data_IF_698847119257
#
_entry.id   IF_698847119257
#
_cell.length_a   1.000
_cell.length_b   1.000
_cell.length_c   1.000
_cell.angle_alpha   90.00
_cell.angle_beta   90.00
_cell.angle_gamma   90.00
#
_symmetry.space_group_name_H-M   'P 1'
#
loop_
_entity.id
_entity.type
_entity.pdbx_description
1 polymer ?
#
# COMPACT_ATOMS: atom_id res chain seq x y z
N UNK A 1 -1.30 -20.95 -14.05
CA UNK A 1 -1.09 -19.55 -14.24
C UNK A 1 -1.32 -19.42 -15.52
N UNK A 2 -2.22 -18.16 -15.99
CA UNK A 2 -1.89 -17.70 -17.25
C UNK A 2 -1.79 -16.53 -17.39
N UNK A 3 -0.60 -16.88 -18.74
CA UNK A 3 0.36 -15.57 -19.40
C UNK A 3 0.39 -15.47 -20.62
N UNK A 4 0.16 -14.28 -20.79
CA UNK A 4 -0.28 -13.19 -21.82
C UNK A 4 1.21 -12.72 -22.66
N UNK A 5 0.80 -12.50 -24.32
CA UNK A 5 2.25 -11.91 -24.64
C UNK A 5 3.18 -10.88 -24.08
N UNK A 6 4.34 -11.15 -24.54
CA UNK A 6 5.39 -10.37 -24.14
C UNK A 6 5.70 -10.42 -22.46
N UNK A 7 4.94 -11.22 -21.66
CA UNK A 7 5.83 -11.34 -20.26
C UNK A 7 7.09 -12.42 -19.85
N UNK A 8 7.95 -11.12 -18.97
CA UNK A 8 8.98 -11.45 -18.86
C UNK A 8 8.96 -11.72 -17.32
N UNK A 9 9.91 -13.35 -17.12
CA UNK A 9 9.76 -13.37 -15.35
C UNK A 9 10.82 -14.14 -15.87
N UNK A 10 11.22 -13.58 -14.33
CA UNK A 10 12.96 -13.85 -13.84
C UNK A 10 13.28 -15.08 -13.28
N UNK A 11 14.12 -15.92 -13.00
CA UNK A 11 14.25 -16.73 -12.62
C UNK A 11 13.95 -17.43 -10.93
N UNK A 12 14.12 -16.30 -10.24
CA UNK A 12 13.61 -16.55 -8.88
C UNK A 12 12.34 -15.97 -8.63
N UNK A 13 11.50 -16.14 -9.44
CA UNK A 13 9.66 -15.64 -9.32
C UNK A 13 9.07 -17.04 -9.09
N UNK A 14 8.07 -17.46 -8.08
CA UNK A 14 7.10 -18.25 -7.52
C UNK A 14 6.01 -17.52 -7.89
N UNK A 15 5.14 -18.48 -8.88
CA UNK A 15 4.12 -17.75 -8.61
C UNK A 15 2.76 -18.79 -8.61
N UNK A 16 1.49 -18.40 -7.66
CA UNK A 16 0.75 -19.28 -6.71
C UNK A 16 -0.27 -19.89 -8.37
N UNK A 17 -1.57 -20.23 -7.77
CA UNK A 17 -2.15 -21.09 -8.40
C UNK A 17 -3.37 -20.17 -9.46
N UNK A 18 -3.88 -20.18 -10.28
CA UNK A 18 -4.94 -18.87 -11.12
C UNK A 18 -4.19 -17.83 -11.12
N UNK A 19 -3.34 -17.89 -11.43
CA UNK A 19 -2.59 -16.06 -11.61
C UNK A 19 -3.27 -15.78 -12.77
N UNK A 20 -3.49 -14.80 -13.49
CA UNK A 20 -3.08 -14.13 -14.53
C UNK A 20 -1.75 -12.57 -14.82
N UNK A 21 -1.55 -13.00 -15.96
CA UNK A 21 -0.45 -11.90 -15.90
C UNK A 21 -1.02 -11.67 -17.50
N UNK A 22 -1.33 -10.23 -17.66
CA UNK A 22 -1.95 -9.89 -19.25
C UNK A 22 -0.48 -9.47 -19.59
N UNK A 23 -0.55 -8.92 -20.97
CA UNK A 23 0.54 -8.84 -21.84
C UNK A 23 1.68 -7.80 -21.26
N UNK A 24 2.33 -7.96 -21.95
CA UNK A 24 4.13 -7.42 -21.53
C UNK A 24 4.27 -6.89 -19.59
N UNK A 25 3.47 -8.46 -18.85
CA UNK A 25 4.53 -8.10 -17.46
C UNK A 25 5.72 -8.36 -17.19
N UNK A 26 6.30 -7.61 -16.33
CA UNK A 26 7.60 -7.56 -15.85
C UNK A 26 7.33 -7.93 -14.57
N UNK A 27 7.99 -9.24 -14.18
CA UNK A 27 7.88 -9.74 -13.32
C UNK A 27 9.84 -10.49 -12.50
N UNK A 28 10.09 -10.09 -11.66
CA UNK A 28 11.74 -10.17 -11.52
C UNK A 28 12.45 -9.97 -9.92
N UNK A 29 13.24 -10.32 -9.38
CA UNK A 29 13.83 -10.00 -7.90
C UNK A 29 13.18 -11.59 -7.36
N UNK A 30 13.61 -12.39 -6.64
CA UNK A 30 13.31 -12.94 -5.37
C UNK A 30 11.78 -12.47 -4.94
N UNK A 31 11.56 -12.97 -6.16
CA UNK A 31 9.71 -12.89 -5.82
C UNK A 31 8.78 -13.81 -5.70
N UNK A 32 7.70 -14.00 -4.51
CA UNK A 32 7.40 -14.77 -4.33
C UNK A 32 5.73 -14.39 -4.34
N UNK A 33 4.97 -15.03 -5.40
CA UNK A 33 3.17 -14.27 -5.42
C UNK A 33 2.23 -15.37 -4.97
N UNK A 34 1.29 -15.66 -4.41
CA UNK A 34 0.18 -16.29 -3.53
C UNK A 34 -0.84 -16.74 -4.87
N UNK A 35 -1.50 -16.80 -4.74
CA UNK A 35 -2.84 -17.32 -6.22
C UNK A 35 -3.47 -16.32 -6.24
N UNK A 36 -4.41 -16.50 -7.81
CA UNK A 36 -5.41 -15.64 -7.97
C UNK A 36 -5.06 -13.77 -8.15
N UNK A 37 -3.43 -13.77 -8.30
CA UNK A 37 -3.67 -12.70 -8.19
C UNK A 37 -3.84 -12.05 -10.29
N UNK A 38 -3.70 -10.63 -10.13
CA UNK A 38 -4.67 -10.42 -11.35
C UNK A 38 -3.68 -9.10 -11.93
N UNK A 39 -2.66 -9.69 -13.11
CA UNK A 39 -1.46 -8.08 -13.70
C UNK A 39 -1.75 -7.75 -14.86
N UNK A 40 -2.26 -6.34 -14.50
CA UNK A 40 -2.21 -5.91 -15.62
C UNK A 40 -1.16 -5.24 -16.87
N UNK A 41 -1.38 -5.10 -18.28
CA UNK A 41 -0.20 -4.44 -19.15
C UNK A 41 0.69 -3.60 -18.25
N UNK A 42 1.86 -3.70 -18.64
CA UNK A 42 3.07 -2.88 -18.27
C UNK A 42 3.55 -2.86 -16.76
N UNK A 43 2.78 -3.60 -16.18
CA UNK A 43 3.24 -3.65 -14.87
C UNK A 43 4.79 -4.50 -14.68
N UNK A 44 5.22 -3.74 -13.53
CA UNK A 44 6.36 -4.19 -12.87
C UNK A 44 6.71 -4.60 -11.34
N UNK A 45 7.09 -5.89 -11.38
CA UNK A 45 7.14 -6.13 -9.64
C UNK A 45 8.26 -6.91 -9.81
N UNK A 46 8.71 -6.77 -8.35
CA UNK A 46 10.35 -7.22 -7.89
C UNK A 46 11.46 -6.27 -8.56
N UNK A 47 10.96 -5.42 -9.09
CA UNK A 47 12.17 -3.97 -9.64
C UNK A 47 13.17 -3.85 -8.18
N UNK A 48 13.94 -4.02 -8.63
CA UNK A 48 15.42 -3.05 -7.92
C UNK A 48 14.79 -1.79 -6.89
N UNK A 49 15.13 -2.05 -5.50
CA UNK A 49 14.82 -0.81 -5.05
C UNK A 49 15.18 0.43 -5.63
N UNK A 50 15.16 1.84 -5.40
CA UNK A 50 14.92 3.56 -5.72
C UNK A 50 15.63 3.78 -4.80
N UNK A 51 16.97 3.11 -4.14
CA UNK A 51 17.81 3.75 -3.01
C UNK A 51 19.24 3.68 -3.68
N UNK A 52 19.75 4.70 -3.04
CA UNK A 52 20.87 5.12 -3.86
C UNK A 52 21.80 4.05 -2.97
N UNK A 53 21.48 3.19 -1.39
CA UNK A 53 22.62 2.29 -0.82
C UNK A 53 22.43 1.12 -1.25
N UNK A 54 21.35 0.69 -1.95
CA UNK A 54 21.24 -0.74 -2.57
C UNK A 54 22.17 -0.77 -2.96
N UNK A 55 22.99 -2.05 -3.17
CA UNK A 55 24.71 -2.89 -4.26
C UNK A 55 24.24 -4.12 -4.50
N UNK A 56 22.88 -4.09 -4.81
CA UNK A 56 22.40 -6.01 -5.35
C UNK A 56 22.16 -6.11 -4.16
N UNK A 57 21.92 -6.55 -3.05
CA UNK A 57 22.21 -7.55 -1.65
C UNK A 57 20.59 -8.42 -2.09
N UNK A 58 20.73 -9.97 -1.57
CA UNK A 58 20.24 -10.70 -2.05
C UNK A 58 18.71 -10.18 -0.84
N UNK A 59 17.78 -9.76 -1.98
CA UNK A 59 16.27 -9.25 -1.01
C UNK A 59 14.91 -9.71 -1.73
N UNK A 60 13.60 -9.58 -0.85
CA UNK A 60 12.81 -10.65 -1.53
C UNK A 60 11.17 -9.32 -1.29
N UNK A 61 10.48 -10.38 -2.23
CA UNK A 61 8.86 -9.19 -2.34
C UNK A 61 8.07 -10.56 -2.01
N UNK A 62 7.42 -10.44 -1.19
CA UNK A 62 6.19 -11.34 -1.07
C UNK A 62 4.61 -10.82 -1.18
N UNK A 63 3.49 -11.36 -2.02
CA UNK A 63 2.57 -10.79 -2.30
C UNK A 63 1.63 -11.97 -2.16
N UNK A 64 0.31 -11.59 -1.44
CA UNK A 64 -0.17 -12.67 -1.13
C UNK A 64 -1.42 -13.45 -1.89
N UNK A 65 -2.54 -13.64 -1.63
CA UNK A 65 -3.62 -13.99 -2.88
C UNK A 65 -4.67 -12.93 -3.11
N UNK A 66 -5.33 -12.99 -3.93
CA UNK A 66 -6.49 -11.92 -4.53
C UNK A 66 -5.90 -10.89 -4.60
N UNK A 67 -5.36 -10.22 -5.29
CA UNK A 67 -4.29 -8.90 -5.71
C UNK A 67 -4.81 -8.56 -6.84
N UNK A 68 -5.02 -7.47 -7.12
CA UNK A 68 -4.79 -7.01 -8.85
C UNK A 68 -4.03 -5.48 -8.81
N UNK A 69 -3.15 -5.76 -10.18
CA UNK A 69 -2.58 -4.64 -10.04
C UNK A 69 -2.23 -4.48 -11.27
N UNK A 70 -2.99 -3.18 -11.95
CA UNK A 70 -3.38 -2.27 -12.66
C UNK A 70 -2.13 -1.96 -13.31
N UNK A 71 -1.98 -1.14 -14.13
CA UNK A 71 -1.73 -0.61 -15.67
C UNK A 71 -0.40 0.30 -14.80
N UNK A 72 0.92 -0.08 -15.44
CA UNK A 72 2.07 0.58 -14.85
C UNK A 72 2.14 0.79 -13.23
N UNK A 73 1.67 -0.34 -12.45
CA UNK A 73 2.24 -0.14 -10.81
C UNK A 73 3.48 -0.77 -10.95
N UNK A 74 4.13 -0.71 -10.24
CA UNK A 74 5.71 -0.85 -10.04
C UNK A 74 5.76 -1.05 -8.84
N UNK A 75 6.10 -2.14 -8.24
CA UNK A 75 6.68 -2.72 -6.94
C UNK A 75 7.91 -3.18 -6.24
N UNK A 76 8.96 -2.45 -5.43
CA UNK A 76 10.39 -2.86 -5.65
C UNK A 76 10.67 -4.04 -4.41
N UNK A 77 11.30 -4.75 -4.44
CA UNK A 77 11.79 -5.59 -3.44
C UNK A 77 12.33 -5.21 -2.26
N UNK A 78 13.19 -5.59 -1.02
CA UNK A 78 13.01 -5.08 0.00
C UNK A 78 14.55 -4.60 0.05
N UNK A 79 15.22 -3.85 0.81
CA UNK A 79 16.27 -3.68 1.36
C UNK A 79 16.93 -4.49 2.20
N UNK A 80 18.61 -4.52 2.77
CA UNK A 80 19.15 -4.85 3.61
C UNK A 80 18.97 -3.94 4.90
N UNK A 81 18.96 -2.91 4.91
CA UNK A 81 18.39 -2.00 6.09
C UNK A 81 17.04 -2.11 6.35
N UNK A 82 16.55 -2.10 4.96
CA UNK A 82 14.73 -2.22 5.66
C UNK A 82 14.13 -3.83 6.25
N UNK A 83 15.17 -4.54 6.37
CA UNK A 83 14.90 -6.28 7.15
C UNK A 83 14.36 -7.13 5.50
N UNK A 84 15.11 -6.80 4.57
CA UNK A 84 15.08 -7.63 3.29
C UNK A 84 14.11 -8.11 2.49
N UNK A 85 12.63 -6.91 2.98
CA UNK A 85 11.74 -7.96 2.05
C UNK A 85 10.59 -6.52 1.75
N UNK A 86 9.86 -6.71 1.28
CA UNK A 86 8.36 -5.85 0.63
C UNK A 86 7.59 -6.81 0.88
N UNK A 87 6.41 -6.94 1.86
CA UNK A 87 5.25 -7.42 1.68
C UNK A 87 3.90 -6.76 1.33
N UNK A 88 3.18 -7.26 1.09
CA UNK A 88 1.50 -7.07 0.50
C UNK A 88 0.65 -8.44 0.73
N UNK A 89 -0.10 -8.21 1.30
CA UNK A 89 -1.15 -8.98 1.97
C UNK A 89 -2.18 -9.16 1.06
N UNK A 90 -3.59 -9.40 0.85
CA UNK A 90 -4.48 -10.09 0.39
C UNK A 90 -5.59 -9.08 0.16
N UNK A 91 -6.22 -9.19 -0.92
CA UNK A 91 -7.40 -8.44 -0.96
C UNK A 91 -7.02 -7.40 -1.73
N UNK A 92 -6.23 -6.91 -2.16
CA UNK A 92 -5.73 -5.09 -2.08
C UNK A 92 -6.24 -5.20 -4.07
N UNK A 93 -6.52 -3.86 -3.94
CA UNK A 93 -6.70 -3.44 -5.92
C UNK A 93 -5.70 -1.92 -5.56
N UNK A 94 -4.45 -1.79 -6.31
CA UNK A 94 -3.64 -0.82 -7.15
C UNK A 94 -3.95 -0.68 -8.15
N UNK A 95 -4.74 0.55 -8.58
CA UNK A 95 -4.73 1.17 -9.34
C UNK A 95 -4.00 1.37 -10.33
N UNK A 96 -4.05 2.56 -11.64
CA UNK A 96 -3.49 2.50 -12.44
C UNK A 96 -2.17 3.56 -11.93
N UNK A 97 -0.64 3.29 -12.32
CA UNK A 97 0.49 4.15 -11.77
C UNK A 97 1.11 4.37 -10.37
N UNK A 98 0.36 2.68 -9.61
CA UNK A 98 0.41 2.93 -8.35
C UNK A 98 1.96 1.99 -8.00
N UNK A 99 3.27 2.99 -7.85
CA UNK A 99 4.23 3.05 -6.69
C UNK A 99 4.17 2.65 -5.48
N UNK A 100 4.71 1.01 -5.07
CA UNK A 100 4.96 0.47 -3.74
C UNK A 100 6.60 0.52 -3.63
N UNK A 101 7.40 1.13 -2.72
CA UNK A 101 9.13 1.44 -2.26
C UNK A 101 9.20 0.47 -1.48
N UNK A 102 10.65 0.13 -1.26
CA UNK A 102 11.04 -0.91 -0.74
C UNK A 102 10.74 -0.86 0.65
N UNK A 103 10.48 -2.43 1.02
CA UNK A 103 10.74 -3.05 2.82
C UNK A 103 9.53 -2.48 3.67
N UNK A 104 8.32 -1.81 2.14
CA UNK A 104 6.66 -1.63 2.75
C UNK A 104 5.98 -3.32 3.20
N UNK A 105 5.17 -2.84 4.54
CA UNK A 105 4.89 -3.67 4.72
C UNK A 105 3.06 -3.19 4.82
N UNK A 106 2.29 -4.01 3.70
CA UNK A 106 0.89 -3.24 3.12
C UNK A 106 -0.05 -4.94 3.49
N UNK A 107 -0.79 -4.51 4.32
CA UNK A 107 -1.90 -5.14 5.33
C UNK A 107 -3.17 -5.49 4.05
N UNK A 108 -3.86 -6.10 4.46
CA UNK A 108 -5.27 -6.79 3.48
C UNK A 108 -6.38 -6.00 3.36
N UNK A 109 -7.08 -6.32 2.05
CA UNK A 109 -8.20 -5.04 1.47
C UNK A 109 -7.78 -3.61 1.48
N UNK A 110 -6.59 -3.45 0.56
CA UNK A 110 -6.17 -2.00 0.59
C UNK A 110 -7.10 -1.85 -1.00
N UNK A 111 -7.05 -0.15 -0.79
CA UNK A 111 -7.21 0.12 -2.32
C UNK A 111 -6.54 1.50 -2.39
N UNK A 112 -5.95 1.49 -3.14
CA UNK A 112 -4.70 2.57 -3.59
C UNK A 112 -5.01 3.06 -5.04
N UNK A 113 -5.67 4.05 -4.86
CA UNK A 113 -5.32 4.66 -6.42
C UNK A 113 -4.92 5.57 -7.19
N UNK A 114 -5.04 5.55 -8.57
CA UNK A 114 -4.22 6.28 -9.33
C UNK A 114 -3.06 7.08 -9.16
N UNK A 115 -1.64 6.63 -9.62
CA UNK A 115 -0.83 7.27 -9.06
C UNK A 115 -0.32 7.84 -7.58
N UNK A 116 -0.55 7.02 -6.80
CA UNK A 116 -0.06 7.12 -5.74
C UNK A 116 0.98 6.85 -5.48
N UNK A 117 1.97 7.49 -4.92
CA UNK A 117 3.18 7.00 -4.42
C UNK A 117 3.65 6.74 -3.09
N UNK A 118 3.50 5.81 -2.73
CA UNK A 118 4.73 4.94 -1.06
C UNK A 118 5.84 4.60 -1.24
N UNK A 119 6.27 5.21 -0.64
CA UNK A 119 8.01 5.62 -0.51
C UNK A 119 8.15 4.32 0.80
N UNK A 120 9.57 3.83 0.53
CA UNK A 120 10.07 3.24 1.14
C UNK A 120 9.75 2.70 2.96
N UNK A 121 9.77 1.57 3.30
CA UNK A 121 9.15 1.28 5.13
C UNK A 121 8.55 1.86 5.35
N UNK A 122 7.02 2.10 4.70
CA UNK A 122 5.65 2.48 4.75
C UNK A 122 4.90 0.92 5.92
N UNK A 123 4.13 1.04 6.52
CA UNK A 123 3.12 0.31 7.17
C UNK A 123 2.14 0.46 7.19
N UNK A 124 1.01 -0.20 5.96
CA UNK A 124 0.09 -0.14 6.27
C UNK A 124 -1.16 -1.32 6.91
N UNK A 125 -2.06 -1.00 7.75
CA UNK A 125 -2.85 -1.70 8.58
C UNK A 125 -3.91 -2.37 7.48
N UNK A 126 -4.85 -3.15 7.84
CA UNK A 126 -5.89 -3.25 7.03
C UNK A 126 -6.70 -2.66 6.83
N UNK A 127 -7.53 -2.44 5.28
CA UNK A 127 -8.20 -1.64 5.14
C UNK A 127 -8.44 -0.03 4.44
N UNK A 128 -7.35 0.05 4.20
CA UNK A 128 -6.57 1.30 4.19
C UNK A 128 -6.99 1.72 2.62
N UNK A 129 -7.53 3.08 2.35
CA UNK A 129 -7.83 3.56 1.05
C UNK A 129 -7.22 4.84 0.95
N UNK A 130 -6.11 4.64 -0.13
CA UNK A 130 -5.58 5.96 -0.57
C UNK A 130 -5.96 6.37 -1.98
N UNK A 131 -6.45 7.72 -1.62
CA UNK A 131 -6.46 8.86 -2.68
C UNK A 131 -5.90 8.62 -3.47
N UNK A 132 -5.96 9.02 -5.38
CA UNK A 132 -5.52 9.28 -6.83
C UNK A 132 -4.48 10.23 -5.92
N UNK A 133 -3.48 10.21 -6.92
CA UNK A 133 -1.68 11.44 -6.70
C UNK A 133 -1.30 11.94 -5.52
N UNK A 134 -1.89 11.14 -4.41
CA UNK A 134 -1.54 11.29 -2.91
C UNK A 134 0.51 10.38 -3.33
N UNK A 135 0.89 11.05 -1.86
CA UNK A 135 2.45 10.24 -1.63
C UNK A 135 2.83 10.28 -0.20
N UNK A 136 3.15 9.03 0.38
CA UNK A 136 3.46 8.92 1.51
C UNK A 136 5.00 8.87 1.74
N UNK A 137 5.07 9.82 3.05
CA UNK A 137 6.18 9.76 3.29
C UNK A 137 6.94 8.02 3.59
N UNK A 138 8.56 8.31 3.09
CA UNK A 138 8.63 6.89 3.73
C UNK A 138 8.72 6.74 5.78
N UNK A 139 8.57 5.44 5.86
CA UNK A 139 8.75 5.11 7.16
C UNK A 139 7.15 5.45 8.30
N UNK A 140 6.20 5.95 7.03
CA UNK A 140 5.14 6.20 7.66
C UNK A 140 4.17 5.07 8.05
N UNK A 141 3.38 4.95 9.27
CA UNK A 141 2.03 4.29 9.80
C UNK A 141 0.95 4.55 9.21
N UNK A 142 0.19 3.38 8.17
CA UNK A 142 -1.29 4.09 7.97
C UNK A 142 -2.42 3.21 9.29
N UNK A 143 -2.63 3.65 9.67
CA UNK A 143 -3.87 2.61 10.81
C UNK A 143 -4.79 2.15 10.08
N UNK A 144 -5.38 1.10 10.76
CA UNK A 144 -6.82 0.29 10.23
C UNK A 144 -7.81 1.02 9.16
N UNK A 145 -8.27 0.47 8.03
CA UNK A 145 -9.33 1.77 8.04
C UNK A 145 -9.48 2.94 7.43
N UNK A 146 -8.32 3.49 7.77
CA UNK A 146 -7.86 4.66 7.46
C UNK A 146 -8.06 4.98 5.70
N UNK A 147 -8.06 6.48 5.93
CA UNK A 147 -8.66 7.13 4.37
C UNK A 147 -7.92 8.49 4.28
N UNK A 148 -6.86 8.39 3.77
CA UNK A 148 -5.99 9.60 2.70
C UNK A 148 -6.93 10.03 1.00
N UNK A 149 -7.08 11.29 1.98
CA UNK A 149 -8.19 11.78 0.11
C UNK A 149 -7.04 12.24 -0.86
N UNK A 150 -7.50 12.46 -1.84
CA UNK A 150 -6.77 12.44 -2.80
C UNK A 150 -5.74 13.70 -3.01
N UNK A 151 -4.89 13.77 -3.71
CA UNK A 151 -3.93 14.94 -3.44
C UNK A 151 -3.21 15.32 -2.43
N UNK A 152 -3.05 14.52 -1.42
CA UNK A 152 -2.61 14.38 0.14
C UNK A 152 -1.21 14.29 0.02
N UNK A 153 -0.31 14.89 0.47
CA UNK A 153 0.99 14.45 1.14
C UNK A 153 1.14 14.35 2.49
N UNK A 154 1.52 12.61 2.36
CA UNK A 154 1.47 12.31 3.99
C UNK A 154 2.40 12.11 4.60
N UNK A 155 3.02 12.93 5.44
CA UNK A 155 4.06 13.30 6.18
C UNK A 155 4.09 12.93 7.59
N UNK A 156 3.69 11.94 8.61
CA UNK A 156 3.22 11.45 9.61
C UNK A 156 2.48 10.34 9.69
N UNK A 157 2.38 9.57 10.52
CA UNK A 157 1.51 8.52 10.82
C UNK A 157 -0.17 8.96 10.85
N UNK A 158 -0.63 8.20 10.46
CA UNK A 158 -2.09 8.46 10.22
C UNK A 158 -2.95 7.35 11.52
N UNK A 159 -3.95 8.06 12.27
CA UNK A 159 -4.63 7.05 12.84
C UNK A 159 -5.45 5.92 12.26
N UNK A 160 -5.90 5.02 12.70
CA UNK A 160 -7.12 3.91 12.74
C UNK A 160 -8.12 5.00 12.17
N UNK A 161 -8.60 4.11 11.07
CA UNK A 161 -10.08 5.30 11.03
C UNK A 161 -10.74 6.64 10.84
N UNK A 162 -9.02 7.23 10.67
CA UNK A 162 -9.07 8.67 10.08
C UNK A 162 -9.68 8.97 8.99
N UNK A 163 -9.81 9.73 8.42
CA UNK A 163 -9.77 10.61 7.22
C UNK A 163 -8.95 11.69 7.13
N UNK A 164 -8.16 11.77 6.41
CA UNK A 164 -6.99 12.70 6.10
C UNK A 164 -6.95 13.54 4.96
N UNK A 165 -6.73 14.73 4.43
CA UNK A 165 -6.32 14.91 3.33
C UNK A 165 -5.80 16.37 3.44
N UNK A 166 -5.18 16.84 2.38
CA UNK A 166 -4.19 18.49 2.06
C UNK A 166 -3.16 17.95 1.44
N UNK A 167 -2.50 19.09 1.59
CA UNK A 167 -1.17 19.30 0.91
C UNK A 167 0.23 18.32 1.55
N UNK A 168 -0.42 19.08 2.76
CA UNK A 168 0.39 18.16 4.12
C UNK A 168 -1.09 17.78 4.87
N UNK A 169 -1.00 16.80 5.41
CA UNK A 169 -2.21 16.24 5.66
C UNK A 169 -2.54 17.09 7.06
N UNK A 170 -4.28 17.55 7.42
CA UNK A 170 -4.26 17.61 8.35
C UNK A 170 -5.42 16.78 8.88
N UNK A 171 -5.98 16.11 10.38
CA UNK A 171 -7.10 15.91 10.21
C UNK A 171 -8.19 16.73 10.03
N UNK A 172 -9.28 16.05 9.75
CA UNK A 172 -10.94 16.51 8.84
C UNK A 172 -11.49 15.96 9.80
N UNK A 173 -11.79 14.23 9.69
CA UNK A 173 -12.48 13.82 10.97
C UNK A 173 -11.97 12.04 10.94
N UNK A 174 -13.47 11.48 11.96
CA UNK A 174 -13.01 9.98 11.39
C UNK A 174 -13.32 9.28 10.22
N UNK A 175 -13.60 8.50 9.81
CA UNK A 175 -13.78 7.33 8.56
C UNK A 175 -15.36 7.11 8.64
N UNK A 176 -16.09 8.10 9.08
CA UNK A 176 -17.75 7.50 9.43
C UNK A 176 -18.14 6.37 8.27
N UNK A 177 -18.05 6.71 7.05
CA UNK A 177 -18.37 6.11 5.95
C UNK A 177 -17.88 4.76 5.93
N UNK A 178 -16.35 4.73 6.26
CA UNK A 178 -15.82 3.10 6.51
C UNK A 178 -16.33 2.67 7.74
N UNK A 179 -16.28 3.31 9.02
CA UNK A 179 -17.36 2.42 9.95
C UNK A 179 -18.38 2.03 9.70
N UNK A 180 -19.29 2.64 8.71
CA UNK A 180 -20.74 2.27 8.90
C UNK A 180 -20.12 1.17 7.93
N UNK A 181 -19.96 0.80 7.24
CA UNK A 181 -19.49 -0.22 5.90
C UNK A 181 -19.23 -1.14 6.71
N UNK A 182 -18.13 -1.17 7.91
CA UNK A 182 -17.75 -2.13 8.54
C UNK A 182 -18.77 -2.61 9.29
N UNK A 183 -20.02 -1.98 9.87
CA UNK A 183 -20.55 -2.96 10.58
C UNK A 183 -20.87 -1.96 12.15
N UNK A 184 -19.53 -0.93 12.61
CA UNK A 184 -19.87 -0.57 13.89
C UNK A 184 -21.23 0.15 14.00
N UNK A 185 -21.38 -0.01 15.23
CA UNK A 185 -22.64 0.48 15.97
C UNK A 185 -22.43 2.25 16.42
N UNK A 186 -23.38 3.11 15.90
CA UNK A 186 -23.47 3.93 16.35
C UNK A 186 -22.94 5.02 17.59
N UNK A 187 -22.78 4.10 18.29
CA UNK A 187 -22.57 4.41 20.33
C UNK A 187 -20.98 4.05 19.60
N UNK A 188 -20.72 2.83 18.80
CA UNK A 188 -19.06 2.92 18.96
C UNK A 188 -18.48 3.82 18.17
N UNK A 189 -19.05 4.44 17.32
CA UNK A 189 -18.25 5.24 16.40
C UNK A 189 -18.26 6.72 16.88
N UNK A 190 -19.70 7.29 18.04
CA UNK A 190 -19.37 8.04 18.53
C UNK A 190 -18.73 8.70 19.97
N UNK A 191 -18.35 7.23 20.40
CA UNK A 191 -16.92 6.70 21.11
C UNK A 191 -15.63 7.20 21.08
N UNK A 192 -15.46 6.58 19.65
CA UNK A 192 -14.46 6.38 19.05
C UNK A 192 -14.15 8.31 18.51
N UNK A 193 -15.13 8.84 18.01
CA UNK A 193 -15.20 10.39 17.96
C UNK A 193 -15.05 11.18 18.53
N UNK A 194 -15.48 10.65 19.92
CA UNK A 194 -14.69 11.57 20.94
C UNK A 194 -13.35 11.62 21.07
N UNK A 195 -12.83 10.38 21.79
CA UNK A 195 -11.70 10.05 21.64
C UNK A 195 -10.33 10.59 20.52
N UNK A 196 -10.46 10.61 19.84
CA UNK A 196 -10.15 11.09 18.72
C UNK A 196 -10.14 12.88 18.85
N UNK A 197 -11.07 13.16 19.22
CA UNK A 197 -11.58 14.76 18.82
C UNK A 197 -10.23 15.06 20.25
N UNK A 198 -10.39 14.39 21.38
CA UNK A 198 -9.67 15.00 22.28
C UNK A 198 -8.00 14.73 22.71
N UNK A 199 -7.79 14.13 21.44
CA UNK A 199 -6.63 13.45 21.13
C UNK A 199 -5.93 14.81 20.68
N UNK A 200 -6.23 14.95 19.23
CA UNK A 200 -6.36 16.33 18.14
C UNK A 200 -6.68 17.64 19.23
N UNK A 201 -7.39 18.11 20.00
CA UNK A 201 -7.43 19.10 20.90
C UNK A 201 -6.52 19.48 22.23
N UNK A 202 -5.69 17.82 22.38
CA UNK A 202 -4.93 18.22 23.34
C UNK A 202 -3.98 19.50 22.93
N UNK A 203 -3.47 19.84 23.84
CA UNK A 203 -1.98 20.84 24.01
C UNK A 203 -0.58 20.39 22.81
N UNK A 204 -0.52 18.83 23.57
CA UNK A 204 0.70 17.78 23.37
C UNK A 204 0.64 17.99 21.80
N UNK A 205 -0.87 18.12 20.92
CA UNK A 205 -0.85 17.45 19.67
C UNK A 205 -0.70 19.04 18.62
N UNK A 206 -0.55 19.93 19.47
CA UNK A 206 -0.33 21.34 18.71
C UNK A 206 0.83 22.01 18.09
N UNK A 207 1.94 20.54 19.01
CA UNK A 207 3.47 21.27 18.75
C UNK A 207 4.33 19.87 17.49
N UNK A 208 3.62 19.48 16.98
CA UNK A 208 3.70 18.52 15.45
C UNK A 208 3.20 18.70 14.42
#
# INVERSE_FOLDING_TARGET
VKIGDFCIIGENVEIGDDCQLLNTVNIQGNTKIGKKNIFYPFVSIGTTPQDLKFRGEQTYLEIGDNNSFREYCNVSVGTEQGGKITKIKNNCLFMVGVHIGHDCQIGNNQVIANNAAIAGHCIFDDDVIIGGNSAVLQFTKIGKGAMVGGMTGVDKDVLPFTLVKGNRYYFENINLIGLKRKGFKNTEIENYKKTVNELFNSENMKKY
#
